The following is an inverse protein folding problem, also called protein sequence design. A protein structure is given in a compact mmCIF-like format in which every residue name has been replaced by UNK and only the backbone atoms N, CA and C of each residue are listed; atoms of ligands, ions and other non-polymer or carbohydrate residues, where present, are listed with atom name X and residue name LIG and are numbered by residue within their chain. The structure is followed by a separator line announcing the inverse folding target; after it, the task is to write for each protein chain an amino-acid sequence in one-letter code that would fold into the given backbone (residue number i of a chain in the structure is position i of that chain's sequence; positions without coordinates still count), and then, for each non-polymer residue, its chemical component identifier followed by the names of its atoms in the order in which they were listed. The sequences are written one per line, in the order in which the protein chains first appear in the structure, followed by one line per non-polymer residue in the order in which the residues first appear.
data_IF_027187787382
#
_entry.id   IF_027187787382
#
_cell.length_a   1.000
_cell.length_b   1.000
_cell.length_c   1.000
_cell.angle_alpha   90.00
_cell.angle_beta   90.00
_cell.angle_gamma   90.00
#
_symmetry.space_group_name_H-M   'P 1'
#
loop_
_entity.id
_entity.type
_entity.pdbx_description
1 polymer ?
#
# COMPACT_ATOMS: atom_id res chain seq x y z
N UNK A 1 -7.64 16.68 -17.75
CA UNK A 1 -7.47 16.76 -16.51
C UNK A 1 -5.90 17.94 -16.10
N UNK A 2 -6.16 19.21 -16.00
CA UNK A 2 -5.12 20.42 -15.94
C UNK A 2 -3.57 19.68 -15.14
N UNK A 3 -2.82 20.12 -15.31
CA UNK A 3 -1.44 19.86 -14.44
C UNK A 3 -1.67 19.99 -12.86
N UNK A 4 -2.49 21.34 -12.75
CA UNK A 4 -2.70 21.51 -11.51
C UNK A 4 -3.97 20.50 -10.63
N UNK A 5 -4.86 19.94 -11.13
CA UNK A 5 -5.58 19.09 -10.72
C UNK A 5 -4.83 18.09 -10.56
N UNK A 6 -4.14 17.05 -11.24
CA UNK A 6 -3.19 16.20 -11.18
C UNK A 6 -2.42 16.27 -9.82
N UNK A 7 -1.62 17.44 -9.99
CA UNK A 7 -0.67 17.54 -8.67
C UNK A 7 -1.97 17.71 -7.10
N UNK A 8 -3.00 18.53 -6.91
CA UNK A 8 -3.97 18.42 -6.03
C UNK A 8 -4.20 16.93 -5.38
N UNK A 9 -4.87 15.80 -7.24
CA UNK A 9 -4.53 14.60 -6.93
C UNK A 9 -3.82 13.91 -6.38
N UNK A 10 -2.29 13.82 -7.05
CA UNK A 10 -1.52 12.97 -6.72
C UNK A 10 -0.89 13.26 -4.62
N UNK A 11 -1.11 14.91 -4.36
CA UNK A 11 -0.40 14.89 -3.27
C UNK A 11 -1.42 14.23 -2.00
N UNK A 12 -3.00 14.24 -2.26
CA UNK A 12 -4.27 13.86 -1.96
C UNK A 12 -3.98 11.94 -1.70
N UNK A 13 -3.46 11.22 -2.76
CA UNK A 13 -3.48 9.70 -2.55
C UNK A 13 -1.74 9.30 -2.24
N UNK A 14 -1.16 10.23 -1.99
CA UNK A 14 -0.19 9.76 -1.65
C UNK A 14 0.38 9.85 -0.33
N UNK A 15 1.49 9.55 0.60
CA UNK A 15 1.55 9.95 1.41
C UNK A 15 2.89 11.16 1.27
N UNK A 16 3.00 11.99 1.67
CA UNK A 16 4.07 13.25 1.85
C UNK A 16 5.22 13.12 2.28
N UNK A 17 6.47 13.49 1.45
CA UNK A 17 7.70 12.66 2.38
C UNK A 17 8.01 13.93 3.57
N UNK A 18 8.51 12.67 4.52
CA UNK A 18 9.41 13.18 5.92
C UNK A 18 8.23 13.33 6.88
N UNK A 19 7.59 12.50 7.44
CA UNK A 19 6.88 13.25 8.70
C UNK A 19 7.71 12.62 9.92
N UNK A 20 7.45 13.21 10.63
CA UNK A 20 8.42 12.82 11.81
C UNK A 20 7.62 11.93 12.78
N UNK A 21 7.17 10.94 12.66
CA UNK A 21 6.68 9.53 13.67
C UNK A 21 7.71 9.16 14.43
N UNK A 22 7.39 9.41 15.69
CA UNK A 22 8.08 8.46 17.04
C UNK A 22 7.82 7.27 16.80
N UNK A 23 8.94 6.60 16.40
CA UNK A 23 8.90 4.55 16.27
C UNK A 23 9.29 4.15 15.00
N UNK A 24 8.41 5.24 13.84
CA UNK A 24 8.14 4.96 12.66
C UNK A 24 8.68 5.54 11.55
N UNK A 25 9.83 5.00 10.60
CA UNK A 25 10.86 5.72 9.43
C UNK A 25 10.11 5.14 8.50
N UNK A 26 9.93 6.00 7.21
CA UNK A 26 9.50 5.39 6.31
C UNK A 26 9.50 6.55 5.01
N UNK A 27 9.62 5.23 4.16
CA UNK A 27 9.42 6.26 2.50
C UNK A 27 8.65 5.71 1.39
N UNK A 28 8.37 6.65 0.70
CA UNK A 28 7.48 6.41 -0.75
C UNK A 28 8.01 6.73 -2.12
N UNK A 29 8.01 5.71 -2.67
CA UNK A 29 7.99 6.01 -4.46
C UNK A 29 6.81 6.23 -5.29
N UNK A 30 6.20 7.12 -5.58
CA UNK A 30 4.95 6.51 -6.53
C UNK A 30 5.04 7.71 -7.87
N UNK A 31 4.38 7.16 -8.60
CA UNK A 31 4.66 7.58 -10.09
C UNK A 31 3.01 7.14 -11.07
N UNK A 32 2.76 8.27 -11.49
CA UNK A 32 1.18 7.81 -12.30
C UNK A 32 2.04 7.59 -13.69
N UNK A 33 1.27 6.50 -13.96
CA UNK A 33 1.38 5.86 -15.43
C UNK A 33 1.15 6.99 -16.61
N UNK A 34 1.80 6.69 -17.77
CA UNK A 34 1.42 7.77 -18.80
C UNK A 34 0.02 7.56 -19.32
N UNK A 35 -0.57 7.21 -19.21
CA UNK A 35 -2.25 7.09 -19.46
C UNK A 35 -3.17 7.40 -18.99
N UNK A 36 -3.54 8.28 -18.01
CA UNK A 36 -4.46 8.65 -17.13
C UNK A 36 -4.52 7.86 -15.88
N UNK A 37 -3.56 7.29 -15.45
CA UNK A 37 -3.82 6.35 -14.19
C UNK A 37 -3.35 7.29 -12.97
N UNK A 38 -3.97 6.80 -11.81
CA UNK A 38 -4.53 7.40 -10.46
C UNK A 38 -5.00 6.14 -9.62
N UNK A 39 -5.30 5.16 -9.73
CA UNK A 39 -5.77 3.86 -8.96
C UNK A 39 -4.82 3.61 -7.30
N UNK A 40 -3.68 3.95 -7.74
CA UNK A 40 -2.98 4.13 -6.18
C UNK A 40 -2.81 4.73 -5.24
N UNK A 41 -2.88 4.23 -4.16
CA UNK A 41 -2.88 5.20 -3.35
C UNK A 41 -1.33 4.85 -2.15
N UNK A 42 -0.53 5.51 -1.80
CA UNK A 42 0.21 4.78 -0.19
C UNK A 42 -0.32 5.93 0.81
N UNK A 43 -0.67 5.44 2.22
CA UNK A 43 -0.93 6.34 2.97
C UNK A 43 -0.07 6.05 4.42
N UNK A 44 0.21 6.94 4.84
CA UNK A 44 0.99 7.32 6.21
C UNK A 44 0.34 8.05 7.01
N UNK A 45 -0.44 7.26 8.03
CA UNK A 45 -1.32 8.30 8.67
C UNK A 45 -1.24 8.22 10.66
N UNK A 46 -0.33 9.19 10.90
CA UNK A 46 -0.39 9.04 12.54
C UNK A 46 -1.71 9.75 13.09
N UNK A 47 -2.37 8.78 14.11
CA UNK A 47 -3.69 9.28 14.79
C UNK A 47 -3.08 10.27 16.37
N UNK A 48 -4.21 10.75 16.98
CA UNK A 48 -3.90 11.58 17.93
C UNK A 48 -3.32 10.90 19.56
N UNK A 49 -3.77 9.42 19.39
CA UNK A 49 -3.14 8.55 20.39
C UNK A 49 -1.64 7.94 20.19
N UNK A 50 -0.83 8.36 18.86
CA UNK A 50 0.05 7.54 18.48
C UNK A 50 0.40 6.61 17.80
N UNK A 51 -1.03 6.12 17.88
CA UNK A 51 -1.31 4.52 16.52
C UNK A 51 -0.53 5.58 14.98
N UNK A 52 -0.44 4.32 14.31
CA UNK A 52 0.18 5.16 12.90
C UNK A 52 -0.78 3.50 11.69
N UNK A 53 -1.29 4.06 11.17
CA UNK A 53 -1.73 3.94 9.88
C UNK A 53 -1.22 3.55 9.00
N UNK A 54 -0.74 2.79 8.11
CA UNK A 54 0.38 2.28 6.77
C UNK A 54 -0.82 1.53 5.85
N UNK A 55 -1.12 2.07 4.70
CA UNK A 55 -2.40 1.63 3.92
C UNK A 55 -1.65 2.06 2.24
N UNK A 56 -1.96 1.15 1.80
CA UNK A 56 -1.70 1.21 0.51
C UNK A 56 -2.88 0.23 -0.62
N UNK A 57 -3.19 0.20 -1.52
CA UNK A 57 -4.41 0.45 -2.58
C UNK A 57 -4.08 0.55 -3.68
N UNK A 58 -4.48 -0.33 -4.93
CA UNK A 58 -4.81 -0.49 -6.72
C UNK A 58 -6.23 -0.51 -6.29
N UNK A 59 -6.77 0.36 -7.06
CA UNK A 59 -8.28 0.80 -7.68
C UNK A 59 -8.10 0.16 -9.38
N UNK A 60 -9.12 -0.69 -9.70
CA UNK A 60 -9.45 -1.28 -10.98
C UNK A 60 -9.61 -0.23 -11.68
N UNK A 61 -9.74 0.37 -12.40
CA UNK A 61 -9.90 1.35 -13.62
C UNK A 61 -8.88 2.50 -13.69
N UNK A 62 -9.57 3.66 -14.53
CA UNK A 62 -8.36 4.62 -14.31
C UNK A 62 -9.16 6.24 -14.52
N UNK A 63 -8.54 7.08 -14.30
CA UNK A 63 -8.30 8.65 -14.46
C UNK A 63 -9.20 9.03 -13.30
N UNK A 64 -10.00 10.06 -13.33
CA UNK A 64 -10.44 10.73 -12.32
C UNK A 64 -11.35 9.37 -11.11
N UNK A 65 -12.32 9.28 -12.03
CA UNK A 65 -12.97 7.81 -11.33
C UNK A 65 -12.18 7.19 -10.09
N UNK A 66 -11.14 6.41 -10.90
CA UNK A 66 -9.93 5.71 -9.92
C UNK A 66 -9.87 6.47 -8.53
N UNK A 67 -9.24 7.30 -9.37
CA UNK A 67 -8.78 8.53 -8.32
C UNK A 67 -9.55 9.04 -7.19
N UNK A 68 -11.02 8.83 -7.16
CA UNK A 68 -11.73 9.51 -6.35
C UNK A 68 -12.44 7.89 -5.32
N UNK A 69 -12.27 7.03 -6.56
CA UNK A 69 -12.23 5.92 -5.46
C UNK A 69 -11.05 5.24 -3.94
N UNK A 70 -9.48 5.99 -4.85
CA UNK A 70 -8.71 6.06 -3.99
C UNK A 70 -8.95 6.91 -3.10
N UNK A 71 -9.47 7.95 -3.53
CA UNK A 71 -9.66 8.75 -1.93
C UNK A 71 -10.61 8.59 -0.72
N UNK A 72 -11.87 7.52 -1.35
CA UNK A 72 -13.10 7.19 -0.57
C UNK A 72 -12.09 6.22 0.48
N UNK A 73 -11.46 5.33 -0.16
CA UNK A 73 -10.62 3.68 0.49
C UNK A 73 -10.19 4.47 0.93
N UNK A 74 -8.96 5.58 0.97
CA UNK A 74 -7.63 6.24 2.23
C UNK A 74 -8.43 7.25 3.00
N UNK A 75 -9.47 8.20 2.76
CA UNK A 75 -10.07 8.47 4.17
C UNK A 75 -11.10 7.85 4.97
N UNK A 76 -12.31 6.71 4.20
CA UNK A 76 -12.78 5.91 5.02
C UNK A 76 -11.99 5.25 5.64
N UNK A 77 -10.88 4.10 5.48
CA UNK A 77 -10.00 3.43 6.06
C UNK A 77 -9.53 4.79 7.53
N UNK A 78 -9.15 5.60 7.21
CA UNK A 78 -8.51 6.58 8.33
C UNK A 78 -9.42 6.40 9.32
N UNK A 79 -11.03 7.35 8.85
CA UNK A 79 -12.05 7.81 10.09
C UNK A 79 -12.53 6.16 10.26
N UNK A 80 -12.33 4.96 10.29
CA UNK A 80 -12.50 3.77 10.87
C UNK A 80 -11.22 3.63 11.68
N UNK A 81 -10.13 3.84 11.29
CA UNK A 81 -9.20 3.62 12.46
C UNK A 81 -9.13 4.79 13.59
N UNK A 82 -9.41 5.91 13.12
CA UNK A 82 -9.30 6.95 13.85
C UNK A 82 -10.74 6.66 15.29
N UNK A 83 -11.65 5.92 14.90
CA UNK A 83 -12.92 5.58 15.83
C UNK A 83 -12.48 4.20 16.05
N UNK A 84 -11.04 3.89 16.47
CA UNK A 84 -10.95 2.64 17.04
C UNK A 84 -11.14 1.15 16.25
N UNK A 85 -11.85 1.61 15.12
CA UNK A 85 -11.88 0.00 14.50
C UNK A 85 -10.76 -0.69 14.27
N UNK A 86 -10.88 -1.74 15.08
CA UNK A 86 -9.48 -3.04 14.87
C UNK A 86 -9.22 -2.91 12.70
N UNK A 87 -8.41 -3.33 12.73
CA UNK A 87 -7.45 -3.44 10.70
C UNK A 87 -9.08 -3.99 10.21
N UNK A 88 -9.45 -5.68 10.89
CA UNK A 88 -10.50 -6.16 10.18
C UNK A 88 -11.58 -5.59 10.19
N UNK A 89 -12.08 -4.79 11.08
CA UNK A 89 -13.33 -4.04 11.09
C UNK A 89 -13.67 -3.36 9.99
N UNK A 90 -12.30 -2.56 9.96
CA UNK A 90 -12.65 -1.00 9.34
C UNK A 90 -12.52 -1.37 7.30
N UNK A 91 -11.63 -2.77 7.02
CA UNK A 91 -11.85 -2.80 5.82
C UNK A 91 -12.66 -3.73 5.62
N UNK A 92 -13.27 -4.49 6.61
CA UNK A 92 -15.35 -4.85 5.98
C UNK A 92 -16.20 -3.81 6.19
N UNK A 93 -15.74 -2.53 6.74
CA UNK A 93 -16.76 -1.38 6.62
C UNK A 93 -16.52 -0.93 5.18
N UNK A 94 -15.19 -0.89 4.70
CA UNK A 94 -14.66 -0.57 3.63
C UNK A 94 -15.69 -0.93 2.66
N UNK A 95 -15.54 -2.53 2.74
CA UNK A 95 -16.38 -3.22 1.63
C UNK A 95 -18.11 -3.48 1.64
N UNK A 96 -18.19 -2.63 2.38
CA UNK A 96 -19.71 -2.81 2.73
C UNK A 96 -20.13 -1.28 2.23
N UNK A 97 -19.45 -0.79 2.54
CA UNK A 97 -19.67 0.68 1.98
C UNK A 97 -19.51 0.89 0.18
N UNK A 98 -18.47 -0.50 -0.25
CA UNK A 98 -18.50 -0.61 -2.21
C UNK A 98 -19.75 -0.97 -2.38
N UNK A 99 -20.03 -2.36 -1.62
CA UNK A 99 -21.60 -3.00 -2.22
C UNK A 99 -22.78 -2.09 -1.76
N UNK A 100 -22.74 -1.62 -0.80
CA UNK A 100 -23.97 -0.73 -0.54
C UNK A 100 -24.18 0.69 -1.54
N UNK A 101 -23.50 1.10 -2.05
CA UNK A 101 -23.21 1.84 -2.50
C UNK A 101 -23.74 1.74 -4.30
N UNK A 102 -24.90 1.64 -4.16
CA UNK A 102 -25.54 1.93 -5.89
C UNK A 102 -24.89 2.89 -7.19
N UNK A 103 -24.15 3.76 -6.88
CA UNK A 103 -23.34 4.53 -8.15
C UNK A 103 -22.32 3.95 -8.09
N UNK A 104 -22.24 2.96 -7.56
CA UNK A 104 -21.02 1.83 -8.26
C UNK A 104 -21.76 0.68 -8.93
N UNK A 105 -22.63 0.70 -8.97
CA UNK A 105 -23.46 -0.66 -9.62
C UNK A 105 -23.46 -0.94 -11.01
N UNK A 106 -23.06 0.36 -12.15
CA UNK A 106 -22.09 0.62 -13.41
C UNK A 106 -20.90 0.52 -13.49
N UNK A 107 -20.03 0.50 -12.24
CA UNK A 107 -18.60 0.51 -12.23
C UNK A 107 -18.04 -1.10 -11.74
N UNK A 108 -17.15 -1.67 -12.35
CA UNK A 108 -16.58 -2.96 -12.06
C UNK A 108 -15.26 -2.22 -11.20
N UNK A 109 -15.65 -1.54 -10.14
CA UNK A 109 -14.44 -1.08 -9.58
C UNK A 109 -14.19 -1.32 -7.98
N UNK A 110 -13.65 -2.57 -8.00
CA UNK A 110 -12.68 -3.47 -6.88
C UNK A 110 -11.86 -2.35 -6.23
N UNK A 111 -10.80 -2.79 -5.15
CA UNK A 111 -10.08 -2.73 -5.15
C UNK A 111 -9.20 -3.54 -4.05
N UNK A 112 -7.40 -3.91 -4.14
CA UNK A 112 -6.94 -4.48 -4.15
C UNK A 112 -6.55 -3.40 -2.03
N UNK A 113 -6.69 -3.78 -1.17
CA UNK A 113 -6.48 -2.90 -0.25
C UNK A 113 -5.19 -3.61 0.63
N UNK A 114 -4.07 -3.18 0.78
CA UNK A 114 -3.59 -3.64 2.32
C UNK A 114 -3.61 -2.51 3.53
N UNK A 115 -3.95 -2.75 4.79
CA UNK A 115 -4.13 -1.54 5.79
C UNK A 115 -3.22 -2.38 7.53
N UNK A 116 -2.01 -1.73 7.56
CA UNK A 116 -1.47 -2.05 9.16
C UNK A 116 -2.09 -0.96 9.67
N UNK A 117 -2.22 -1.10 11.37
CA UNK A 117 -2.42 -0.70 12.23
C UNK A 117 -1.24 -0.85 13.08
N UNK A 118 -0.08 0.23 13.34
CA UNK A 118 0.92 0.55 14.30
C UNK A 118 0.75 0.61 15.19
N UNK A 119 1.18 -0.12 16.59
CA UNK A 119 1.10 0.44 17.56
C UNK A 119 2.51 0.57 18.39
N UNK A 120 3.39 1.92 17.84
CA UNK A 120 4.54 1.97 18.67
C UNK A 120 4.95 1.76 20.24
N UNK A 121 4.14 1.80 20.93
CA UNK A 121 4.26 1.30 22.48
C UNK A 121 4.56 0.31 22.29
N UNK A 122 3.40 -0.85 21.67
CA UNK A 122 3.57 -2.31 21.67
C UNK A 122 4.60 -3.00 20.58
N UNK A 123 5.12 -2.23 19.98
CA UNK A 123 5.87 -2.41 18.73
C UNK A 123 5.29 -3.75 18.02
N UNK A 124 4.02 -3.82 17.63
CA UNK A 124 3.08 -4.65 17.06
C UNK A 124 2.77 -3.83 15.87
N UNK A 125 2.25 -4.12 14.99
CA UNK A 125 1.67 -3.97 13.72
C UNK A 125 -0.04 -5.07 13.95
N UNK A 126 -1.08 -4.72 14.20
CA UNK A 126 -2.22 -5.70 13.41
C UNK A 126 -2.48 -5.13 11.52
N UNK A 127 -2.96 -5.93 11.26
CA UNK A 127 -3.00 -5.65 9.68
C UNK A 127 -4.34 -6.47 9.11
N UNK A 128 -4.60 -6.39 7.81
CA UNK A 128 -5.70 -6.93 7.38
C UNK A 128 -5.28 -6.41 6.21
N UNK A 129 -5.05 -7.75 4.49
CA UNK A 129 -4.95 -7.41 3.69
C UNK A 129 -6.20 -8.19 2.59
N UNK A 130 -6.72 -7.47 1.98
CA UNK A 130 -8.00 -7.62 1.20
C UNK A 130 -7.20 -7.72 -0.81
N UNK A 131 -6.84 -8.90 -0.60
CA UNK A 131 -6.34 -9.49 -1.99
C UNK A 131 -5.13 -8.60 -2.62
N UNK A 132 -4.39 -7.81 -1.98
CA UNK A 132 -3.36 -6.38 -2.00
C UNK A 132 -2.47 -7.78 -2.67
N UNK A 133 -1.14 -7.05 -3.29
CA UNK A 133 -0.21 -7.87 -3.87
C UNK A 133 1.08 -8.06 -2.18
N UNK A 134 1.25 -9.07 -2.15
CA UNK A 134 2.02 -9.56 -1.18
C UNK A 134 3.06 -8.31 0.05
N UNK A 135 2.73 -7.73 1.10
CA UNK A 135 3.40 -7.09 1.79
C UNK A 135 4.44 -7.85 2.29
N UNK A 136 5.74 -7.48 2.19
CA UNK A 136 7.20 -7.98 2.83
C UNK A 136 7.33 -7.71 4.20
N UNK A 137 7.30 -8.97 5.23
CA UNK A 137 8.38 -8.60 6.37
C UNK A 137 9.81 -9.04 6.14
N UNK A 138 10.44 -7.80 6.58
CA UNK A 138 12.08 -8.28 6.70
C UNK A 138 12.59 -8.19 8.04
N UNK A 139 13.04 -8.81 8.89
CA UNK A 139 13.44 -8.96 10.17
C UNK A 139 14.88 -8.81 10.21
N UNK A 140 15.63 -8.22 11.24
CA UNK A 140 17.22 -8.90 11.52
C UNK A 140 17.39 -10.04 11.72
N UNK A 141 18.46 -10.64 11.05
CA UNK A 141 18.48 -12.56 11.28
C UNK A 141 17.34 -13.38 10.75
N UNK A 142 16.49 -12.93 10.16
CA UNK A 142 15.29 -14.03 9.73
C UNK A 142 15.28 -13.46 8.19
N UNK A 143 15.03 -15.18 7.30
CA UNK A 143 14.25 -14.49 5.94
C UNK A 143 13.36 -14.24 5.88
N UNK A 144 12.81 -12.79 4.66
CA UNK A 144 11.41 -11.98 4.25
C UNK A 144 10.47 -13.16 4.22
N UNK A 145 9.94 -12.48 4.78
CA UNK A 145 8.23 -13.08 4.83
C UNK A 145 7.32 -12.59 4.14
N UNK A 146 6.51 -13.08 3.10
CA UNK A 146 4.93 -12.81 2.84
C UNK A 146 4.31 -12.37 3.96
N UNK A 147 3.51 -11.64 4.46
CA UNK A 147 1.90 -11.62 5.14
C UNK A 147 1.12 -11.88 4.37
N UNK A 148 0.22 -13.14 5.30
CA UNK A 148 -0.73 -13.65 4.46
C UNK A 148 -2.29 -12.42 3.90
N UNK A 149 -2.59 -12.77 3.11
CA UNK A 149 -4.08 -12.59 3.09
C UNK A 149 -4.77 -12.81 3.98
N UNK A 150 -5.84 -11.92 4.30
CA UNK A 150 -6.81 -11.86 5.47
C UNK A 150 -8.04 -11.64 4.97
N UNK A 151 -8.38 -11.10 3.91
CA UNK A 151 -9.98 -10.38 3.27
C UNK A 151 -9.65 -10.41 1.69
N UNK A 152 -11.04 -11.35 1.59
CA UNK A 152 -11.09 -10.82 -0.12
C UNK A 152 -11.22 -9.50 -0.58
N UNK A 153 -10.65 -9.22 -1.90
CA UNK A 153 -10.63 -8.16 -2.51
C UNK A 153 -11.73 -7.12 -2.35
N UNK A 154 -11.95 -6.04 -2.39
CA UNK A 154 -13.31 -4.86 -1.83
C UNK A 154 -13.59 -4.52 -2.92
N UNK A 155 -15.16 -5.23 -2.80
CA UNK A 155 -16.49 -4.56 -3.21
C UNK A 155 -16.48 -5.74 -4.78
N UNK A 156 -16.21 -6.83 -4.33
CA UNK A 156 -16.61 -7.85 -5.48
C UNK A 156 -17.33 -9.12 -4.97
N UNK A 157 -17.68 -9.81 -3.48
CA UNK A 157 -17.98 -10.48 -2.91
C UNK A 157 -18.93 -10.00 -1.96
N UNK A 158 -20.65 -10.60 -2.31
CA UNK A 158 -21.57 -10.48 -1.36
C UNK A 158 -21.35 -11.64 -0.16
N UNK A 159 -21.93 -11.50 0.46
CA UNK A 159 -22.29 -12.53 1.71
C UNK A 159 -20.78 -12.88 2.48
N UNK A 160 -19.35 -12.34 2.44
CA UNK A 160 -17.93 -12.92 2.32
C UNK A 160 -17.67 -11.94 3.77
N UNK A 161 -18.54 -11.41 4.93
CA UNK A 161 -17.89 -10.60 5.87
C UNK A 161 -17.59 -11.73 6.71
N UNK A 162 -17.42 -12.81 6.72
CA UNK A 162 -16.73 -13.73 7.59
C UNK A 162 -15.16 -14.49 7.63
N UNK A 163 -14.97 -14.56 6.19
CA UNK A 163 -13.54 -14.05 5.81
C UNK A 163 -12.50 -12.76 5.91
N UNK A 164 -13.30 -12.08 6.51
CA UNK A 164 -12.34 -10.93 6.69
C UNK A 164 -11.85 -10.85 8.25
N UNK A 165 -10.20 -10.85 8.30
CA UNK A 165 -9.86 -11.10 9.66
C UNK A 165 -8.46 -9.88 9.79
N UNK A 166 -7.79 -10.32 11.03
CA UNK A 166 -6.69 -9.48 10.96
C UNK A 166 -5.73 -10.25 11.45
N UNK A 167 -4.38 -10.22 11.26
CA UNK A 167 -3.43 -10.67 11.72
C UNK A 167 -2.63 -9.89 12.46
N UNK A 168 -1.68 -10.17 13.77
CA UNK A 168 -0.77 -9.38 14.72
C UNK A 168 0.88 -9.67 14.02
N UNK A 169 1.58 -8.74 13.77
CA UNK A 169 2.95 -8.93 13.32
C UNK A 169 4.35 -8.14 14.62
N UNK A 170 4.84 -8.71 15.11
CA UNK A 170 5.64 -8.07 16.08
C UNK A 170 6.71 -7.64 15.15
N UNK A 171 7.00 -5.76 15.63
CA UNK A 171 7.87 -5.08 15.09
C UNK A 171 9.25 -4.85 15.79
N UNK A 172 10.18 -5.92 15.81
CA UNK A 172 11.21 -5.55 16.56
C UNK A 172 12.20 -4.57 16.06
N UNK A 173 13.10 -4.14 16.80
CA UNK A 173 14.08 -2.87 15.83
C UNK A 173 14.72 -3.50 14.86
N UNK A 174 14.59 -2.73 13.30
CA UNK A 174 15.53 -2.73 12.62
C UNK A 174 14.42 -3.70 11.54
N UNK A 175 12.82 -3.99 11.51
CA UNK A 175 12.15 -4.61 11.47
C UNK A 175 11.82 -3.78 9.65
N UNK A 176 11.75 -3.97 9.36
CA UNK A 176 11.40 -3.32 7.50
C UNK A 176 9.91 -4.39 6.96
N UNK A 177 8.91 -3.28 6.80
CA UNK A 177 7.75 -3.21 5.56
C UNK A 177 7.79 -2.93 4.18
N UNK A 178 8.02 -3.99 3.15
CA UNK A 178 8.10 -3.23 2.07
C UNK A 178 6.60 -3.49 1.43
N UNK A 179 5.71 -2.90 0.91
CA UNK A 179 4.61 -3.32 0.23
C UNK A 179 4.47 -2.35 -0.90
N UNK A 180 4.27 -2.86 -2.41
CA UNK A 180 3.83 -2.40 -3.57
C UNK A 180 2.96 -3.17 -4.09
N UNK A 181 2.51 -2.01 -5.26
CA UNK A 181 1.37 -2.14 -6.68
C UNK A 181 2.05 -3.13 -7.36
N UNK A 182 1.23 -3.62 -8.35
CA UNK A 182 1.12 -4.44 -9.51
C UNK A 182 2.74 -4.34 -10.00
N UNK A 183 2.14 -2.52 -10.30
CA UNK A 183 2.94 -1.53 -11.43
C UNK A 183 4.26 -1.24 -11.20
N UNK A 184 4.66 -1.95 -9.53
CA UNK A 184 6.37 -2.50 -9.43
C UNK A 184 6.67 -3.84 -9.96
N UNK A 185 5.81 -4.87 -9.09
CA UNK A 185 6.21 -6.14 -9.50
C UNK A 185 6.25 -6.79 -11.48
N UNK A 186 4.98 -6.25 -11.58
CA UNK A 186 4.94 -6.42 -13.15
C UNK A 186 5.42 -5.51 -14.10
N UNK A 187 6.96 -5.08 -13.85
CA UNK A 187 7.73 -4.29 -14.35
C UNK A 187 8.01 -5.31 -15.61
N UNK A 188 8.14 -5.07 -16.99
CA UNK A 188 8.82 -5.90 -17.64
C UNK A 188 10.02 -5.58 -18.42
N UNK A 189 10.85 -6.78 -18.74
CA UNK A 189 12.23 -6.44 -19.68
C UNK A 189 11.97 -6.48 -20.80
N UNK A 190 12.87 -5.81 -21.60
CA UNK A 190 13.00 -6.39 -23.31
C UNK A 190 12.23 -7.96 -23.29
N UNK A 191 12.71 -8.87 -22.83
CA UNK A 191 12.57 -9.72 -22.95
C UNK A 191 11.15 -10.93 -22.48
N UNK A 192 10.39 -9.62 -21.59
CA UNK A 192 9.15 -9.81 -21.49
C UNK A 192 8.73 -10.70 -19.80
N UNK A 193 10.18 -10.31 -19.16
CA UNK A 193 9.68 -10.96 -17.80
C UNK A 193 9.81 -9.92 -16.82
N UNK A 194 8.57 -10.70 -16.09
CA UNK A 194 8.37 -9.67 -14.94
C UNK A 194 9.64 -9.45 -14.04
N UNK A 195 9.60 -7.85 -13.47
CA UNK A 195 10.79 -7.42 -12.41
C UNK A 195 10.23 -8.67 -10.93
N UNK A 196 9.21 -8.78 -10.59
CA UNK A 196 8.48 -10.31 -9.83
C UNK A 196 9.33 -9.44 -8.30
N UNK A 197 8.37 -10.35 -6.96
CA UNK A 197 8.61 -10.23 -6.04
C UNK A 197 10.20 -10.23 -5.52
N UNK A 198 10.79 -11.58 -6.03
CA UNK A 198 11.54 -11.98 -5.71
C UNK A 198 13.18 -11.05 -6.23
N UNK A 199 12.82 -10.15 -7.03
CA UNK A 199 14.02 -9.11 -7.36
C UNK A 199 13.70 -8.14 -6.58
N UNK A 200 12.27 -7.69 -5.94
CA UNK A 200 11.90 -6.63 -4.76
C UNK A 200 12.68 -6.68 -3.49
N UNK A 201 12.69 -8.01 -3.20
CA UNK A 201 12.84 -8.25 -1.94
C UNK A 201 14.49 -9.08 -1.95
N UNK A 202 15.31 -9.29 -3.34
CA UNK A 202 16.94 -9.01 -3.12
C UNK A 202 16.86 -7.43 -2.77
N UNK A 203 16.72 -6.72 -3.37
CA UNK A 203 17.04 -5.48 -3.62
C UNK A 203 16.85 -5.02 -1.97
N UNK A 204 16.12 -5.15 -1.47
CA UNK A 204 15.74 -4.71 -0.31
C UNK A 204 16.79 -5.52 1.11
N UNK A 205 16.93 -6.82 0.88
CA UNK A 205 18.02 -7.23 1.67
C UNK A 205 19.52 -6.89 1.37
N UNK A 206 19.51 -6.61 0.30
CA UNK A 206 21.05 -5.91 0.20
C UNK A 206 20.94 -3.88 1.20
N UNK A 207 19.83 -3.37 0.84
CA UNK A 207 19.75 -2.70 0.96
C UNK A 207 19.39 -1.95 2.65
N UNK A 208 19.34 -3.43 3.51
CA UNK A 208 18.09 -3.48 4.71
C UNK A 208 18.71 -2.88 5.69
N UNK A 209 20.09 -2.33 5.68
CA UNK A 209 20.88 -1.12 6.89
C UNK A 209 20.65 -0.16 6.72
N UNK A 210 20.46 0.61 5.54
CA UNK A 210 20.07 2.17 5.09
C UNK A 210 18.68 2.13 5.60
N UNK A 211 18.46 3.67 5.69
CA UNK A 211 17.30 4.43 5.40
C UNK A 211 16.52 3.91 4.47
N UNK A 212 14.91 4.09 5.15
CA UNK A 212 13.85 3.89 4.14
C UNK A 212 13.97 4.32 2.89
N UNK A 213 14.50 5.89 2.76
CA UNK A 213 14.57 6.48 1.21
C UNK A 213 15.77 6.14 0.96
N UNK A 214 16.54 5.46 1.60
CA UNK A 214 17.74 5.05 0.45
C UNK A 214 17.82 3.09 -0.09
N UNK A 215 16.17 3.00 0.45
CA UNK A 215 16.21 1.27 0.02
C UNK A 215 15.18 1.89 -1.05
N UNK A 216 14.23 2.72 -1.34
CA UNK A 216 13.65 2.93 -1.95
C UNK A 216 13.73 3.36 -3.26
N UNK A 217 15.05 4.69 -3.21
CA UNK A 217 16.30 5.09 -4.18
C UNK A 217 16.96 3.61 -4.90
N UNK A 218 16.94 2.89 -4.11
CA UNK A 218 17.89 1.55 -4.70
C UNK A 218 16.80 0.71 -5.21
N UNK A 219 15.56 0.16 -5.07
CA UNK A 219 14.84 0.06 -5.86
C UNK A 219 14.20 0.54 -7.19
N UNK A 220 13.93 1.55 -6.94
CA UNK A 220 13.92 2.60 -8.18
C UNK A 220 14.90 2.53 -9.07
N UNK A 221 16.17 2.41 -9.30
CA UNK A 221 17.23 2.31 -9.61
C UNK A 221 17.40 1.05 -9.91
N UNK A 222 17.10 -0.05 -9.50
CA UNK A 222 17.05 -1.78 -9.74
C UNK A 222 15.68 -1.59 -11.19
N UNK A 223 14.87 -1.11 -11.37
CA UNK A 223 13.55 -0.86 -11.82
C UNK A 223 14.15 -0.48 -13.53
N UNK A 224 14.54 0.61 -13.26
CA UNK A 224 15.20 1.27 -13.98
C UNK A 224 15.98 0.89 -14.84
N UNK A 225 17.24 0.37 -14.26
CA UNK A 225 17.98 -1.08 -15.22
C UNK A 225 17.34 -2.31 -15.81
N UNK A 226 16.57 -3.06 -14.98
CA UNK A 226 15.72 -3.78 -15.52
C UNK A 226 15.17 -3.19 -16.92
N UNK A 227 14.26 -2.50 -17.11
CA UNK A 227 13.44 -2.24 -17.67
C UNK A 227 13.65 -1.06 -19.04
N UNK A 228 13.45 -1.23 -20.32
CA UNK A 228 13.99 -0.12 -20.89
C UNK A 228 12.52 0.86 -21.07
N UNK A 229 11.37 0.86 -20.94
CA UNK A 229 10.36 1.12 -20.27
C UNK A 229 8.95 0.88 -19.31
N UNK A 230 9.68 1.27 -18.50
CA UNK A 230 9.18 0.55 -17.03
C UNK A 230 8.32 1.76 -16.61
N UNK A 231 7.75 2.36 -16.54
CA UNK A 231 7.21 3.01 -16.04
C UNK A 231 5.32 3.18 -17.20
N UNK A 232 4.68 2.09 -17.13
CA UNK A 232 3.41 1.34 -18.31
C UNK A 232 2.32 1.66 -17.26
N UNK A 233 2.30 1.77 -15.81
CA UNK A 233 1.62 1.54 -14.76
C UNK A 233 1.53 2.54 -13.87
N UNK A 234 0.57 2.68 -13.05
CA UNK A 234 0.80 3.29 -11.53
C UNK A 234 2.04 2.70 -11.07
N UNK A 235 2.95 3.14 -10.55
CA UNK A 235 3.94 3.09 -9.46
C UNK A 235 3.82 3.02 -8.01
N UNK A 236 3.77 2.07 -6.94
CA UNK A 236 3.40 2.77 -5.94
C UNK A 236 4.65 1.29 -4.95
N UNK A 237 5.24 2.45 -4.00
CA UNK A 237 6.23 1.27 -3.39
C UNK A 237 5.93 2.23 -1.71
N UNK A 238 5.76 1.24 -0.67
CA UNK A 238 6.16 1.76 0.98
C UNK A 238 6.75 1.11 1.01
N UNK A 239 8.36 2.10 1.83
CA UNK A 239 8.88 0.75 2.71
C UNK A 239 8.79 1.74 4.07
N UNK A 240 8.92 1.09 5.22
CA UNK A 240 8.59 1.42 6.69
C UNK A 240 9.67 0.62 7.38
N UNK A 241 10.16 1.29 8.50
CA UNK A 241 11.30 0.68 9.13
C UNK A 241 10.90 0.88 11.05
N UNK A 242 11.24 0.45 11.59
CA UNK A 242 10.47 0.57 13.15
C UNK A 242 11.79 0.52 14.32
N UNK A 243 11.47 1.09 15.47
CA UNK A 243 12.68 1.50 16.10
C UNK A 243 12.53 1.38 17.79
#
# INVERSE_FOLDING_TARGET
MSPEAVAVLAAHLFAGADRDIPGVSYAVAYRLGEVQSGGDIVDVYEFDNGAVALSIADISGKGLQAAVHAALIKYGLRAYASHGLTAERAMRAMDRLYLENSTFEHIESFASVFLGLVDPNRRTMTYASAGHEPVIIVKPHEPPRALKPTAPIIGVFDDQAHLFRQETVELSPGTLLVAATDGVTEVRNADGEFFGIERLIRCVERCRDLEPKKIVDAVVADIVRFAEAPWQDDVALLVASFV
#
